data_IF_344554773450
#
_entry.id   IF_344554773450
#
_cell.length_a   1.000
_cell.length_b   1.000
_cell.length_c   1.000
_cell.angle_alpha   90.00
_cell.angle_beta   90.00
_cell.angle_gamma   90.00
#
_symmetry.space_group_name_H-M   'P 1'
#
loop_
_entity.id
_entity.type
_entity.pdbx_description
1 polymer ?
#
# COMPACT_ATOMS: atom_id res chain seq x y z
N UNK A 1 -8.71 53.97 16.16
CA UNK A 1 -9.52 54.34 15.44
C UNK A 1 -10.73 52.71 14.94
N UNK A 2 -12.19 52.48 15.71
CA UNK A 2 -12.62 51.13 15.43
C UNK A 2 -13.17 51.31 13.97
N UNK A 3 -12.62 50.20 13.11
CA UNK A 3 -13.42 49.69 11.88
C UNK A 3 -14.41 48.94 12.06
N UNK A 4 -15.50 49.38 12.23
CA UNK A 4 -16.63 48.83 12.13
C UNK A 4 -17.29 48.35 10.72
N UNK A 5 -17.36 47.36 10.05
CA UNK A 5 -17.89 46.99 8.59
C UNK A 5 -18.69 45.53 9.19
N UNK A 6 -20.26 45.85 9.08
CA UNK A 6 -21.45 45.49 8.82
C UNK A 6 -21.04 44.51 7.73
N UNK A 7 -21.24 43.43 7.35
CA UNK A 7 -21.56 42.78 6.24
C UNK A 7 -22.95 42.75 5.52
N UNK A 8 -23.66 43.63 4.89
CA UNK A 8 -24.88 43.36 4.54
C UNK A 8 -25.15 42.38 3.15
N UNK A 9 -25.55 41.29 4.48
CA UNK A 9 -26.37 40.26 3.18
C UNK A 9 -27.57 40.39 2.78
N UNK A 10 -28.00 40.92 1.36
CA UNK A 10 -29.06 40.60 0.51
C UNK A 10 -28.23 39.25 -0.60
N UNK A 11 -28.95 38.07 -0.04
CA UNK A 11 -29.39 36.95 -1.03
C UNK A 11 -30.62 36.84 -0.85
N UNK A 12 -32.04 36.68 -1.32
CA UNK A 12 -32.85 36.08 -1.20
C UNK A 12 -32.89 34.80 -1.93
N UNK A 13 -33.05 33.71 -1.80
CA UNK A 13 -33.19 32.52 -2.45
C UNK A 13 -32.33 31.49 -2.56
N UNK A 14 -32.85 29.95 -2.15
CA UNK A 14 -32.42 28.79 -2.10
C UNK A 14 -31.30 27.79 -1.71
N UNK A 15 -31.99 27.32 -0.44
CA UNK A 15 -31.54 26.09 -0.29
C UNK A 15 -30.86 25.31 -1.09
N UNK A 16 -29.18 25.34 -1.58
CA UNK A 16 -28.37 24.61 -2.07
C UNK A 16 -27.31 24.38 -1.42
N UNK A 17 -27.48 23.03 -0.87
CA UNK A 17 -26.56 21.77 -1.12
C UNK A 17 -25.05 21.82 -0.89
N UNK A 18 -24.99 21.67 0.64
CA UNK A 18 -23.37 21.94 1.23
C UNK A 18 -23.17 20.24 1.24
N UNK A 19 -24.01 19.63 1.21
CA UNK A 19 -23.89 17.81 1.47
C UNK A 19 -23.36 16.86 0.04
N UNK A 20 -24.00 18.04 -0.77
CA UNK A 20 -23.43 16.80 -2.42
C UNK A 20 -22.00 16.90 -2.41
N UNK A 21 -21.30 18.13 -2.76
CA UNK A 21 -19.93 18.07 -2.97
C UNK A 21 -19.13 17.24 -2.14
N UNK A 22 -19.37 16.94 -0.57
CA UNK A 22 -18.62 15.85 0.53
C UNK A 22 -19.32 14.79 0.04
N UNK A 23 -20.23 14.52 -0.41
CA UNK A 23 -20.47 12.70 -0.60
C UNK A 23 -19.91 12.48 -1.82
N UNK A 24 -19.39 12.97 -2.81
CA UNK A 24 -19.48 12.86 -4.07
C UNK A 24 -17.54 12.87 -3.65
N UNK A 25 -16.59 13.19 -3.16
CA UNK A 25 -15.45 13.56 -2.44
C UNK A 25 -14.85 11.87 -2.30
N UNK A 26 -15.91 11.61 -1.11
CA UNK A 26 -16.17 10.49 -0.47
C UNK A 26 -15.74 9.15 -1.11
N UNK A 27 -17.13 9.18 -2.30
CA UNK A 27 -17.29 7.96 -3.30
C UNK A 27 -16.32 7.74 -4.70
N UNK A 28 -15.90 9.03 -4.70
CA UNK A 28 -13.89 9.23 -5.95
C UNK A 28 -12.79 8.16 -5.55
N UNK A 29 -12.41 8.83 -3.81
CA UNK A 29 -11.88 8.22 -2.92
C UNK A 29 -11.83 6.73 -2.48
N UNK A 30 -12.84 6.42 -2.28
CA UNK A 30 -12.87 4.92 -2.06
C UNK A 30 -12.96 4.02 -3.17
N UNK A 31 -13.33 4.78 -4.23
CA UNK A 31 -13.08 3.79 -5.80
C UNK A 31 -11.88 3.88 -6.03
N UNK A 32 -10.76 5.03 -5.62
CA UNK A 32 -9.41 4.81 -6.24
C UNK A 32 -8.55 3.87 -4.87
N UNK A 33 -8.89 4.05 -3.64
CA UNK A 33 -7.83 3.37 -2.76
C UNK A 33 -8.47 1.77 -3.24
N UNK A 34 -9.50 1.39 -3.63
CA UNK A 34 -10.25 -0.11 -3.89
C UNK A 34 -9.45 -0.45 -4.88
N UNK A 35 -9.28 0.49 -5.97
CA UNK A 35 -8.54 0.01 -7.11
C UNK A 35 -6.80 -0.21 -6.84
N UNK A 36 -6.64 0.53 -6.06
CA UNK A 36 -5.09 0.65 -5.68
C UNK A 36 -4.63 -0.45 -4.97
N UNK A 37 -5.63 -0.91 -4.26
CA UNK A 37 -5.96 -2.42 -3.28
C UNK A 37 -5.99 -3.48 -4.17
N UNK A 38 -6.20 -3.38 -5.28
CA UNK A 38 -6.87 -4.81 -6.34
C UNK A 38 -5.62 -4.50 -7.15
N UNK A 39 -4.94 -3.79 -7.54
CA UNK A 39 -4.05 -3.62 -8.31
C UNK A 39 -2.50 -3.96 -7.31
N UNK A 40 -2.44 -3.93 -6.28
CA UNK A 40 -1.66 -4.80 -5.49
C UNK A 40 -1.64 -5.93 -5.15
N UNK A 41 -2.93 -6.20 -5.21
CA UNK A 41 -3.49 -7.40 -4.83
C UNK A 41 -3.46 -8.36 -6.46
N UNK A 42 -3.14 -7.92 -7.12
CA UNK A 42 -3.02 -8.54 -8.67
C UNK A 42 -1.21 -8.73 -8.65
N UNK A 43 -0.34 -7.66 -8.65
CA UNK A 43 1.15 -7.73 -8.30
C UNK A 43 1.40 -8.44 -7.20
N UNK A 44 0.61 -8.83 -6.30
CA UNK A 44 1.47 -9.85 -5.21
C UNK A 44 1.05 -11.43 -5.59
N UNK A 45 -0.15 -11.28 -6.05
CA UNK A 45 -0.32 -12.80 -7.05
C UNK A 45 0.46 -12.87 -7.91
N UNK A 46 0.56 -12.55 -8.88
CA UNK A 46 1.92 -12.35 -10.03
C UNK A 46 3.06 -12.50 -9.40
N UNK A 47 3.97 -12.54 -8.94
CA UNK A 47 5.02 -12.66 -7.89
C UNK A 47 5.31 -13.60 -7.72
N UNK A 48 3.62 -14.42 -6.47
CA UNK A 48 3.80 -15.76 -5.87
C UNK A 48 4.16 -16.72 -7.33
N UNK A 49 3.14 -16.41 -8.07
CA UNK A 49 3.36 -17.22 -9.29
C UNK A 49 4.68 -17.86 -9.75
N UNK A 50 5.48 -16.70 -9.51
CA UNK A 50 7.35 -16.84 -9.94
C UNK A 50 7.83 -17.53 -9.37
N UNK A 51 7.52 -17.63 -8.04
CA UNK A 51 8.19 -18.23 -7.02
C UNK A 51 7.50 -19.44 -6.13
N UNK A 52 6.67 -19.84 -6.44
CA UNK A 52 5.71 -20.79 -5.87
C UNK A 52 6.80 -22.49 -6.27
N UNK A 53 6.99 -22.50 -6.92
CA UNK A 53 8.33 -23.66 -6.92
C UNK A 53 9.54 -23.43 -6.36
N UNK A 54 9.61 -22.30 -5.80
CA UNK A 54 11.22 -22.04 -4.99
C UNK A 54 11.21 -23.06 -3.68
N UNK A 55 11.99 -23.36 -3.19
CA UNK A 55 12.54 -24.32 -2.19
C UNK A 55 12.43 -23.63 -1.08
N UNK A 56 12.71 -22.34 -1.11
CA UNK A 56 12.85 -21.07 -0.23
C UNK A 56 12.83 -19.71 -0.19
N UNK A 57 12.16 -19.46 0.73
CA UNK A 57 12.07 -17.27 0.02
C UNK A 57 12.57 -16.69 1.53
N UNK A 58 13.76 -15.82 0.60
CA UNK A 58 13.58 -14.60 1.90
C UNK A 58 13.46 -13.24 1.27
N UNK A 59 12.41 -12.89 2.37
CA UNK A 59 12.09 -11.72 2.04
C UNK A 59 12.64 -10.71 2.65
N UNK A 60 13.07 -9.29 1.77
CA UNK A 60 13.45 -8.52 2.56
C UNK A 60 13.21 -7.20 2.13
N UNK A 61 13.04 -6.09 2.58
CA UNK A 61 12.94 -4.38 2.07
C UNK A 61 12.41 -3.01 2.88
N UNK A 62 12.33 -1.77 2.85
CA UNK A 62 11.83 -1.17 3.55
C UNK A 62 10.23 -1.11 3.43
N UNK A 63 9.56 -0.76 4.64
CA UNK A 63 8.30 -0.51 4.78
C UNK A 63 7.50 -2.02 5.27
N UNK A 64 6.30 -1.74 4.37
CA UNK A 64 5.34 -2.90 4.79
C UNK A 64 4.95 -3.82 3.73
N UNK A 65 5.59 -3.82 2.73
CA UNK A 65 4.98 -4.49 1.77
C UNK A 65 5.44 -6.17 1.86
N UNK A 66 6.72 -5.91 2.81
CA UNK A 66 7.34 -7.38 2.90
C UNK A 66 6.27 -8.28 3.75
N UNK A 67 5.76 -7.33 4.42
CA UNK A 67 4.78 -8.35 5.64
C UNK A 67 3.48 -8.38 4.98
N UNK A 68 2.97 -7.69 4.32
CA UNK A 68 1.99 -8.39 3.57
C UNK A 68 2.06 -9.04 2.52
N UNK A 69 3.19 -9.13 1.40
CA UNK A 69 3.30 -10.35 1.19
C UNK A 69 4.09 -12.04 1.77
N UNK A 70 4.33 -11.57 2.90
CA UNK A 70 4.69 -12.55 3.85
C UNK A 70 3.58 -13.15 4.36
N UNK A 71 2.22 -12.31 4.77
CA UNK A 71 1.08 -12.87 4.85
C UNK A 71 0.43 -13.24 3.91
N UNK A 72 0.45 -12.75 2.89
CA UNK A 72 -0.04 -13.93 1.52
C UNK A 72 0.41 -14.82 1.29
N UNK A 73 1.68 -15.10 0.87
CA UNK A 73 2.72 -16.22 0.78
C UNK A 73 1.77 -17.49 2.17
N UNK A 74 1.89 -16.91 3.40
CA UNK A 74 1.54 -18.09 4.21
C UNK A 74 -0.71 -18.62 3.97
N UNK A 75 -1.41 -17.80 3.25
CA UNK A 75 -2.68 -17.89 3.08
C UNK A 75 -2.72 -19.06 1.90
N UNK A 76 -1.68 -18.79 1.15
CA UNK A 76 -1.34 -19.75 -0.09
C UNK A 76 -0.86 -21.23 0.57
N UNK A 77 -0.05 -21.22 1.40
CA UNK A 77 0.42 -22.20 2.14
C UNK A 77 1.67 -22.36 2.05
N UNK A 78 2.53 -21.14 1.33
CA UNK A 78 3.97 -20.92 1.11
C UNK A 78 4.42 -20.85 2.18
N UNK A 79 3.51 -20.38 3.06
CA UNK A 79 4.67 -20.04 4.49
C UNK A 79 5.74 -20.62 5.42
N UNK A 80 5.84 -22.07 5.14
CA UNK A 80 6.88 -22.53 5.72
C UNK A 80 8.18 -22.62 4.47
N UNK A 81 8.05 -22.10 3.82
CA UNK A 81 9.12 -22.00 2.81
C UNK A 81 10.21 -20.51 2.94
N UNK A 82 9.09 -19.50 4.00
CA UNK A 82 9.53 -18.43 4.17
C UNK A 82 10.79 -18.48 5.83
N UNK A 83 12.17 -18.38 4.87
CA UNK A 83 13.40 -18.73 5.76
C UNK A 83 13.57 -17.49 6.24
N UNK A 84 13.27 -16.50 6.27
CA UNK A 84 13.23 -15.27 7.21
C UNK A 84 12.51 -14.15 6.41
N UNK A 85 12.13 -13.10 7.23
CA UNK A 85 11.64 -11.58 6.81
C UNK A 85 12.74 -10.16 7.31
N UNK A 86 13.51 -9.33 6.62
CA UNK A 86 14.44 -8.75 7.16
C UNK A 86 13.77 -7.05 6.79
N UNK A 87 13.69 -6.00 8.22
CA UNK A 87 13.59 -4.65 7.53
C UNK A 87 15.36 -4.47 6.89
N UNK A 88 15.01 -4.16 5.82
CA UNK A 88 16.30 -2.84 5.25
C UNK A 88 15.95 -1.91 4.55
N UNK A 89 16.69 -1.07 4.48
CA UNK A 89 17.01 -0.03 3.53
C UNK A 89 17.26 -0.20 2.14
N UNK A 90 16.96 0.62 1.37
CA UNK A 90 17.50 0.33 -0.15
C UNK A 90 19.06 -0.22 0.04
N UNK A 91 18.55 -1.34 -0.49
CA UNK A 91 20.03 -2.32 -1.13
C UNK A 91 20.03 -2.32 -2.54
N UNK A 92 21.82 -2.06 -2.85
CA UNK A 92 21.87 -1.91 -4.42
C UNK A 92 21.92 -3.38 -4.63
N UNK A 93 21.99 -4.02 -5.97
CA UNK A 93 22.20 -5.63 -6.79
C UNK A 93 23.37 -6.14 -5.80
N UNK A 94 24.23 -5.67 -5.85
CA UNK A 94 25.61 -6.20 -5.24
C UNK A 94 25.28 -6.61 -3.76
N UNK A 95 24.57 -5.76 -2.84
CA UNK A 95 24.03 -6.21 -1.80
C UNK A 95 23.24 -7.00 -1.52
N UNK A 96 22.07 -6.95 -2.58
CA UNK A 96 21.13 -8.14 -2.35
C UNK A 96 21.90 -9.19 -2.83
N UNK A 97 22.25 -9.59 -3.54
CA UNK A 97 23.22 -10.88 -3.85
C UNK A 97 24.11 -10.87 -2.78
N UNK A 98 24.85 -10.41 -1.71
CA UNK A 98 25.53 -10.51 -0.59
C UNK A 98 24.75 -10.74 0.50
N UNK A 99 23.59 -10.35 0.30
CA UNK A 99 22.80 -11.10 1.37
C UNK A 99 22.28 -12.54 1.08
N UNK A 100 22.08 -13.08 0.05
CA UNK A 100 21.45 -13.64 -0.53
C UNK A 100 22.31 -15.19 -0.28
N UNK A 101 23.72 -14.76 -0.19
CA UNK A 101 24.61 -15.60 -0.32
C UNK A 101 25.08 -15.67 1.46
N UNK A 102 24.66 -14.72 1.70
CA UNK A 102 24.80 -15.14 3.98
C UNK A 102 24.02 -16.07 4.14
N UNK A 103 22.95 -15.84 3.41
CA UNK A 103 22.00 -16.78 3.88
C UNK A 103 21.64 -18.37 3.34
N UNK A 104 22.27 -18.24 2.38
CA UNK A 104 21.94 -19.59 1.61
C UNK A 104 23.27 -20.25 0.99
N UNK A 105 24.55 -20.01 1.73
CA UNK A 105 26.00 -20.71 1.95
C UNK A 105 26.40 -21.44 2.42
N UNK A 106 25.22 -21.46 3.79
CA UNK A 106 25.34 -22.94 4.45
C UNK A 106 25.71 -24.18 4.41
#
# INVERSE_FOLDING_TARGET
MKSRMEPHVRFAGGSRSKAAHQSLEVTAEDQRDRRFADHLSAYYDEVITHIRDAEAILLFGPGEAKGELEKRLQDKGLGSRIVGVETVDKLSDGQIAAKVRQRFLE
#
